data_IF_577295796325
#
_entry.id   IF_577295796325
#
_cell.length_a   1.000
_cell.length_b   1.000
_cell.length_c   1.000
_cell.angle_alpha   90.00
_cell.angle_beta   90.00
_cell.angle_gamma   90.00
#
_symmetry.space_group_name_H-M   'P 1'
#
loop_
_entity.id
_entity.type
_entity.pdbx_description
1 polymer ?
#
# COMPACT_ATOMS: atom_id res chain seq x y z
N UNK A 1 -2.61 -2.65 -2.24
CA UNK A 1 -2.00 -3.08 -3.96
C UNK A 1 -0.53 -2.29 -3.50
N UNK A 2 -0.28 -1.03 -2.75
CA UNK A 2 0.89 -0.80 -2.43
C UNK A 2 1.84 -1.90 -1.29
N UNK A 3 3.10 -2.16 -1.52
CA UNK A 3 3.91 -2.93 -0.83
C UNK A 3 2.88 -4.50 -0.50
N UNK A 4 1.98 -5.01 -1.49
CA UNK A 4 1.44 -6.40 -1.44
C UNK A 4 1.74 -6.78 -2.85
N UNK A 5 0.72 -6.20 -3.84
CA UNK A 5 0.90 -5.87 -5.45
C UNK A 5 2.24 -5.44 -5.63
N UNK A 6 2.43 -4.12 -5.29
CA UNK A 6 3.73 -3.46 -6.32
C UNK A 6 4.45 -3.35 -4.79
N UNK A 7 5.88 -3.49 -5.08
CA UNK A 7 7.13 -3.60 -4.73
C UNK A 7 7.68 -2.10 -4.40
N UNK A 8 7.63 -1.89 -3.24
CA UNK A 8 7.75 -0.17 -2.96
C UNK A 8 9.42 -0.21 -2.80
N UNK A 9 9.56 -1.21 -2.14
CA UNK A 9 11.36 -1.16 -1.42
C UNK A 9 11.88 -1.59 -2.83
N UNK A 10 11.58 -1.97 -3.62
CA UNK A 10 12.58 -2.68 -4.49
C UNK A 10 12.34 -0.78 -5.80
N UNK A 11 10.96 -0.69 -5.65
CA UNK A 11 10.82 0.64 -6.83
C UNK A 11 11.74 2.18 -6.24
N UNK A 12 12.02 1.95 -5.19
CA UNK A 12 11.90 3.73 -4.31
C UNK A 12 12.90 3.36 -4.01
N UNK A 13 13.52 2.47 -3.18
CA UNK A 13 15.25 2.69 -2.35
C UNK A 13 16.18 3.39 -3.62
N UNK A 14 16.40 2.42 -4.79
CA UNK A 14 17.41 2.99 -5.67
C UNK A 14 16.75 4.79 -6.11
N UNK A 15 15.67 5.42 -6.76
CA UNK A 15 15.61 6.60 -6.80
C UNK A 15 16.17 7.72 -5.63
N UNK A 16 15.48 6.96 -4.25
CA UNK A 16 16.09 7.36 -3.03
C UNK A 16 17.22 7.71 -2.88
N UNK A 17 18.62 6.85 -2.98
CA UNK A 17 19.65 7.01 -3.09
C UNK A 17 20.14 7.72 -4.19
N UNK A 18 19.45 7.90 -5.08
CA UNK A 18 20.09 9.50 -6.40
C UNK A 18 19.71 10.94 -5.49
N UNK A 19 18.15 10.51 -4.56
CA UNK A 19 18.22 11.59 -3.95
C UNK A 19 19.08 12.24 -2.93
N UNK A 20 19.29 10.95 -2.23
CA UNK A 20 20.70 11.22 -1.32
C UNK A 20 21.52 12.36 -1.60
N UNK A 21 22.49 11.64 -2.78
CA UNK A 21 23.17 11.83 -3.85
C UNK A 21 23.14 13.62 -4.16
N UNK A 22 22.28 13.82 -4.17
CA UNK A 22 21.62 15.01 -5.01
C UNK A 22 21.50 16.40 -3.74
N UNK A 23 21.23 15.76 -2.46
CA UNK A 23 21.00 16.87 -1.69
C UNK A 23 22.78 16.31 -0.49
N UNK A 24 23.66 16.14 -1.38
CA UNK A 24 25.12 16.15 -0.43
C UNK A 24 24.93 15.33 0.71
N UNK A 25 24.09 13.84 1.07
CA UNK A 25 23.92 13.89 2.26
C UNK A 25 25.05 13.09 2.29
N UNK A 26 25.16 12.92 4.04
CA UNK A 26 26.23 11.73 4.41
C UNK A 26 26.36 10.17 3.85
N UNK A 27 27.95 10.02 3.33
CA UNK A 27 27.89 8.41 3.04
C UNK A 27 27.44 7.45 3.88
N UNK A 28 27.37 7.78 5.31
CA UNK A 28 26.80 6.55 6.20
C UNK A 28 25.35 6.46 5.86
N UNK A 29 24.43 7.60 5.60
CA UNK A 29 23.27 7.33 5.47
C UNK A 29 22.76 6.81 4.10
N UNK A 30 21.85 5.92 4.06
CA UNK A 30 21.96 4.50 3.05
C UNK A 30 20.05 5.04 3.01
N UNK A 31 20.11 4.21 1.49
CA UNK A 31 18.91 5.08 1.26
C UNK A 31 17.89 3.61 2.02
N UNK A 32 18.21 2.47 2.48
CA UNK A 32 17.87 1.72 3.35
C UNK A 32 17.11 2.48 4.84
N UNK A 33 18.35 2.74 5.01
CA UNK A 33 17.95 3.58 6.38
C UNK A 33 16.61 4.82 6.17
N UNK A 34 17.16 5.46 5.40
CA UNK A 34 15.79 6.56 5.23
C UNK A 34 14.25 6.01 5.08
N UNK A 35 14.66 4.75 4.11
CA UNK A 35 13.60 4.19 3.76
C UNK A 35 12.54 3.46 5.05
N UNK A 36 13.41 2.82 5.72
CA UNK A 36 12.73 2.58 7.08
C UNK A 36 12.28 3.47 8.20
N UNK A 37 12.72 4.93 8.25
CA UNK A 37 12.17 5.66 8.85
C UNK A 37 11.08 6.32 8.09
N UNK A 38 11.19 6.64 7.02
CA UNK A 38 10.00 7.19 6.03
C UNK A 38 8.97 6.12 6.11
N UNK A 39 8.92 5.02 6.04
CA UNK A 39 8.06 4.09 6.04
C UNK A 39 6.91 3.97 7.47
N UNK A 40 7.67 4.30 8.47
CA UNK A 40 7.08 4.56 10.00
C UNK A 40 6.10 6.29 10.04
N UNK A 41 6.61 7.14 9.69
CA UNK A 41 6.62 7.95 9.60
C UNK A 41 5.09 8.38 8.21
N UNK A 42 5.26 7.91 7.42
CA UNK A 42 3.98 7.46 6.15
C UNK A 42 2.51 7.13 6.81
N UNK A 43 2.67 6.50 8.00
CA UNK A 43 1.47 5.83 8.39
C UNK A 43 1.22 6.54 9.55
N UNK A 44 2.25 7.30 9.85
CA UNK A 44 1.51 8.73 10.82
C UNK A 44 1.27 9.88 10.59
N UNK A 45 1.52 9.99 9.36
CA UNK A 45 0.74 11.12 8.56
C UNK A 45 -0.77 10.56 8.17
N UNK A 46 -0.98 9.40 7.87
CA UNK A 46 -1.88 8.92 7.39
C UNK A 46 -3.15 8.48 8.25
N UNK A 47 -2.61 8.33 9.79
CA UNK A 47 -3.44 7.92 11.10
C UNK A 47 -3.92 9.63 11.83
N UNK A 48 -3.18 10.56 11.37
CA UNK A 48 -3.34 12.26 11.94
C UNK A 48 -4.22 12.37 11.14
N UNK A 49 -4.48 12.31 9.65
CA UNK A 49 -5.82 12.86 8.83
C UNK A 49 -6.95 11.78 9.38
N UNK A 50 -6.72 10.79 9.31
CA UNK A 50 -8.53 10.26 10.07
C UNK A 50 -8.67 10.49 11.28
N UNK A 51 -7.22 11.13 12.34
CA UNK A 51 -7.64 11.00 13.88
C UNK A 51 -8.13 12.57 13.98
N UNK A 52 -7.48 13.24 13.23
CA UNK A 52 -7.92 14.92 13.06
C UNK A 52 -9.05 15.21 12.43
N UNK A 53 -9.70 14.38 11.72
CA UNK A 53 -10.84 14.25 10.80
C UNK A 53 -10.70 15.52 9.54
N UNK A 54 -9.52 15.19 8.91
CA UNK A 54 -9.28 16.28 8.09
C UNK A 54 -9.33 15.98 6.97
N UNK A 55 -9.86 14.68 6.69
CA UNK A 55 -10.08 13.75 5.50
C UNK A 55 -8.91 13.06 4.77
N UNK A 56 -8.84 12.93 3.59
CA UNK A 56 -8.08 11.89 2.87
C UNK A 56 -7.14 13.59 1.58
N UNK A 57 -6.21 13.31 2.70
CA UNK A 57 -5.10 14.98 2.07
C UNK A 57 -4.51 14.57 0.57
N UNK A 58 -4.72 13.27 0.29
CA UNK A 58 -3.98 12.51 -0.86
C UNK A 58 -2.72 11.79 -0.58
N UNK A 59 -2.50 10.40 -1.46
CA UNK A 59 -1.64 9.44 -0.95
C UNK A 59 -0.09 9.81 -1.53
N UNK A 60 -0.10 10.48 -2.20
CA UNK A 60 1.31 11.24 -2.85
C UNK A 60 1.21 12.40 -2.03
N UNK A 61 0.68 13.08 -1.30
CA UNK A 61 0.91 14.53 -0.39
C UNK A 61 1.17 13.73 0.84
N UNK A 62 0.75 12.84 0.88
CA UNK A 62 1.05 12.19 2.67
C UNK A 62 2.57 11.75 2.34
N UNK A 63 2.52 10.93 1.22
CA UNK A 63 4.30 10.51 1.38
C UNK A 63 5.44 11.66 1.23
N UNK A 64 5.05 12.46 0.25
CA UNK A 64 5.73 13.48 0.30
C UNK A 64 6.02 14.49 1.61
N UNK A 65 4.88 14.75 2.26
CA UNK A 65 5.11 15.20 3.78
C UNK A 65 5.70 14.40 4.74
N UNK A 66 6.18 13.16 4.55
CA UNK A 66 6.46 12.05 5.30
C UNK A 66 8.01 11.85 5.29
N UNK A 67 8.25 12.12 3.44
CA UNK A 67 9.76 12.42 3.36
C UNK A 67 10.33 13.71 3.75
N UNK A 68 10.18 14.50 3.37
CA UNK A 68 10.18 16.09 4.45
C UNK A 68 10.53 15.97 5.49
N UNK A 69 9.48 15.06 6.33
CA UNK A 69 9.74 15.10 8.00
C UNK A 69 11.07 14.43 8.33
N UNK A 70 11.24 13.13 7.40
CA UNK A 70 12.05 12.20 7.41
C UNK A 70 13.71 12.91 6.85
N UNK A 71 13.57 13.64 5.64
CA UNK A 71 14.85 13.99 5.67
C UNK A 71 15.04 15.08 6.69
N UNK A 72 14.42 16.47 7.31
CA UNK A 72 14.77 17.31 8.24
C UNK A 72 14.84 16.32 9.53
N UNK A 73 14.40 15.39 9.98
CA UNK A 73 14.96 14.75 11.56
C UNK A 73 16.47 14.10 10.98
N UNK A 74 16.75 13.90 9.65
CA UNK A 74 18.21 13.36 9.22
C UNK A 74 19.03 14.35 9.11
N UNK A 75 18.80 15.70 8.95
CA UNK A 75 19.36 17.02 9.11
C UNK A 75 20.04 17.15 7.58
N UNK A 76 19.34 16.38 6.53
CA UNK A 76 19.43 16.69 5.20
C UNK A 76 18.79 17.82 4.60
N UNK A 77 19.78 18.41 3.91
CA UNK A 77 19.46 19.58 3.46
C UNK A 77 18.63 19.22 1.75
N UNK A 78 17.63 19.85 1.52
CA UNK A 78 16.92 19.53 0.24
C UNK A 78 16.48 20.51 -0.25
N UNK A 79 16.07 20.85 -1.65
CA UNK A 79 14.96 22.01 -2.38
C UNK A 79 13.65 20.95 -2.69
N UNK A 80 12.75 21.66 -3.10
CA UNK A 80 11.31 21.43 -3.36
C UNK A 80 11.15 20.58 -4.57
N UNK A 81 12.51 21.09 -5.37
CA UNK A 81 12.25 20.23 -6.99
C UNK A 81 13.49 18.78 -6.86
N UNK A 82 14.00 18.63 -6.14
CA UNK A 82 14.93 17.52 -5.19
C UNK A 82 13.72 16.16 -4.78
N UNK A 83 12.52 17.10 -4.34
CA UNK A 83 11.54 16.07 -3.74
C UNK A 83 11.03 15.43 -4.90
N UNK A 84 10.19 16.48 -5.74
CA UNK A 84 9.48 16.74 -7.06
C UNK A 84 10.21 15.91 -8.21
N UNK A 85 11.47 15.45 -7.87
CA UNK A 85 11.86 14.84 -9.23
C UNK A 85 11.66 13.28 -8.66
N UNK A 86 11.96 12.80 -7.18
CA UNK A 86 12.07 11.94 -6.76
C UNK A 86 10.74 11.03 -6.65
N UNK A 87 9.63 12.38 -6.83
CA UNK A 87 8.22 11.41 -6.90
C UNK A 87 7.64 11.38 -7.87
N UNK A 88 8.35 11.25 -9.00
CA UNK A 88 7.87 10.80 -10.35
C UNK A 88 8.00 9.61 -10.28
N UNK A 89 9.16 8.70 -9.30
CA UNK A 89 9.13 7.15 -9.41
C UNK A 89 7.86 6.59 -8.74
N UNK A 90 7.24 7.28 -7.76
CA UNK A 90 5.91 6.48 -7.67
C UNK A 90 5.24 6.43 -9.08
N UNK A 91 5.29 6.81 -10.27
CA UNK A 91 4.26 6.11 -11.53
C UNK A 91 5.50 5.08 -11.80
N UNK A 92 6.11 4.70 -11.46
CA UNK A 92 7.20 3.74 -12.23
C UNK A 92 7.05 2.53 -11.32
N UNK A 93 6.24 2.54 -10.71
CA UNK A 93 6.28 1.14 -9.35
C UNK A 93 6.08 -0.21 -10.20
N UNK A 94 6.84 -0.90 -9.77
CA UNK A 94 7.13 -2.33 -10.15
C UNK A 94 6.30 -3.20 -9.27
N UNK A 95 4.98 -4.18 -10.05
CA UNK A 95 5.05 -5.35 -9.31
C UNK A 95 5.60 -6.64 -9.40
N UNK A 96 5.25 -7.42 -7.49
CA UNK A 96 6.32 -8.39 -7.05
C UNK A 96 5.61 -9.28 -8.11
N UNK A 97 6.98 -10.17 -8.81
CA UNK A 97 6.43 -11.27 -9.88
C UNK A 97 5.09 -12.19 -9.48
N UNK A 98 5.54 -12.73 -8.21
CA UNK A 98 4.26 -13.74 -7.65
C UNK A 98 3.03 -13.03 -8.00
N UNK A 99 2.78 -11.72 -7.15
CA UNK A 99 1.81 -10.71 -7.59
C UNK A 99 1.00 -11.10 -8.51
N UNK A 100 1.63 -10.37 -10.06
CA UNK A 100 1.79 -10.26 -11.17
C UNK A 100 0.77 -11.80 -11.24
N UNK A 101 1.53 -12.65 -11.52
CA UNK A 101 1.35 -14.20 -12.06
C UNK A 101 -0.14 -14.62 -11.31
N UNK A 102 0.14 -14.86 -9.91
CA UNK A 102 -1.12 -15.12 -8.53
C UNK A 102 -2.39 -14.47 -9.09
N UNK A 103 -2.36 -13.17 -9.51
CA UNK A 103 -3.44 -12.74 -10.37
C UNK A 103 -3.96 -12.78 -11.60
N UNK A 104 -3.24 -13.14 -12.33
CA UNK A 104 -3.64 -14.08 -13.24
C UNK A 104 -4.58 -15.01 -13.03
N UNK A 105 -3.88 -16.05 -12.14
CA UNK A 105 -4.49 -17.17 -11.70
C UNK A 105 -5.96 -16.99 -11.24
N UNK A 106 -5.80 -16.28 -9.92
CA UNK A 106 -7.09 -15.79 -9.24
C UNK A 106 -8.16 -14.89 -9.87
N UNK A 107 -7.90 -14.59 -11.06
CA UNK A 107 -9.12 -13.82 -12.09
C UNK A 107 -9.82 -14.77 -12.70
N UNK A 108 -9.18 -16.01 -12.72
CA UNK A 108 -10.14 -17.58 -13.13
C UNK A 108 -11.00 -17.89 -12.74
N UNK A 109 -11.39 -17.31 -11.09
CA UNK A 109 -12.33 -17.65 -10.24
C UNK A 109 -12.68 -16.89 -9.39
N UNK A 110 -11.88 -15.91 -9.42
CA UNK A 110 -12.40 -14.56 -8.12
C UNK A 110 -12.80 -12.93 -9.06
N UNK A 111 -13.77 -12.46 -8.65
CA UNK A 111 -13.78 -11.33 -9.48
C UNK A 111 -12.34 -10.47 -8.34
N UNK A 112 -11.53 -9.77 -8.95
CA UNK A 112 -10.52 -9.31 -8.03
C UNK A 112 -11.01 -7.35 -8.82
N UNK A 113 -10.99 -7.11 -7.25
CA UNK A 113 -11.35 -5.64 -6.81
C UNK A 113 -10.01 -5.31 -6.06
N UNK A 114 -9.57 -4.13 -6.54
CA UNK A 114 -8.48 -3.01 -5.98
C UNK A 114 -9.18 -2.16 -5.26
N UNK A 115 -9.18 -2.48 -4.01
CA UNK A 115 -9.12 -1.10 -2.83
C UNK A 115 -8.11 -0.41 -2.00
N UNK A 116 -8.04 0.69 -2.08
CA UNK A 116 -6.28 1.08 -1.77
C UNK A 116 -6.79 2.54 -1.43
N UNK A 117 -5.35 2.82 -0.79
CA UNK A 117 -5.46 4.16 -0.18
C UNK A 117 -5.22 5.20 -0.98
N UNK A 118 -4.59 5.07 -2.24
CA UNK A 118 -4.45 5.81 -3.46
C UNK A 118 -5.40 6.92 -4.20
N UNK A 119 -5.03 7.79 -4.53
CA UNK A 119 -6.60 8.79 -5.66
C UNK A 119 -6.63 8.15 -6.60
N UNK A 120 -8.02 7.83 -6.71
CA UNK A 120 -8.56 7.24 -8.24
C UNK A 120 -8.12 6.72 -9.06
N UNK A 121 -7.55 8.27 -9.81
CA UNK A 121 -6.26 8.26 -11.35
C UNK A 121 -5.90 8.00 -10.84
N UNK A 122 -4.66 8.04 -10.15
CA UNK A 122 -3.55 7.22 -9.80
C UNK A 122 -3.62 5.95 -9.74
N UNK A 123 -4.62 5.11 -8.48
CA UNK A 123 -4.97 4.07 -9.01
C UNK A 123 -5.07 3.32 -10.29
N UNK A 124 -5.64 4.15 -11.20
CA UNK A 124 -6.18 3.21 -12.34
C UNK A 124 -4.86 3.89 -13.27
N UNK A 125 -4.00 4.24 -13.10
CA UNK A 125 -2.97 4.67 -14.06
C UNK A 125 -2.04 3.57 -13.88
N UNK A 126 -1.38 3.14 -12.03
CA UNK A 126 -0.81 1.94 -11.49
C UNK A 126 -1.93 0.34 -11.99
N UNK A 127 -2.91 0.24 -12.43
CA UNK A 127 -3.73 -1.23 -12.73
C UNK A 127 -3.19 -1.11 -14.02
N UNK A 128 -3.59 0.10 -14.90
CA UNK A 128 -3.30 0.19 -16.52
C UNK A 128 -1.34 -0.40 -16.92
N UNK A 129 -1.02 0.55 -15.89
CA UNK A 129 0.37 1.22 -16.79
C UNK A 129 1.16 0.19 -16.42
N UNK A 130 1.23 -0.26 -14.83
CA UNK A 130 2.32 -1.02 -13.96
C UNK A 130 1.83 -2.60 -13.75
N UNK A 131 0.55 -2.89 -13.46
CA UNK A 131 0.06 -3.92 -13.03
C UNK A 131 -0.40 -5.08 -14.52
N UNK A 132 -0.86 -4.33 -15.18
CA UNK A 132 -1.18 -5.19 -16.09
C UNK A 132 -2.23 -5.95 -16.45
N UNK A 133 -3.37 -5.68 -14.73
CA UNK A 133 -4.45 -6.69 -15.19
C UNK A 133 -5.89 -5.77 -15.23
N UNK A 134 -6.55 -6.25 -15.89
CA UNK A 134 -7.92 -5.65 -15.57
C UNK A 134 -8.70 -6.40 -14.39
N UNK A 135 -8.90 -4.68 -13.25
CA UNK A 135 -9.62 -5.46 -12.07
C UNK A 135 -11.25 -5.06 -12.49
N UNK A 136 -11.51 -5.86 -12.01
CA UNK A 136 -13.67 -5.61 -12.68
C UNK A 136 -14.27 -4.21 -11.49
N UNK A 137 -13.42 -3.85 -10.15
CA UNK A 137 -13.29 -2.49 -9.66
C UNK A 137 -12.06 -2.08 -9.21
N UNK A 138 -11.83 -0.57 -9.45
CA UNK A 138 -10.60 -0.18 -8.53
C UNK A 138 -11.62 0.87 -7.59
N UNK A 139 -11.25 0.97 -6.62
CA UNK A 139 -12.00 1.39 -5.46
C UNK A 139 -10.89 2.49 -5.15
N UNK A 140 -11.22 3.66 -4.41
CA UNK A 140 -10.03 4.85 -3.46
C UNK A 140 -10.73 4.97 -2.25
N UNK A 141 -9.83 4.92 -0.86
CA UNK A 141 -10.58 5.08 -0.01
C UNK A 141 -10.72 6.72 -0.23
N UNK A 142 -9.81 7.31 -0.80
CA UNK A 142 -10.31 8.96 -1.09
C UNK A 142 -11.91 9.20 -1.16
N UNK A 143 -12.55 8.43 -1.75
CA UNK A 143 -14.08 8.53 -2.24
C UNK A 143 -14.44 8.55 -0.55
N UNK A 144 -14.15 8.02 0.20
CA UNK A 144 -14.84 8.06 2.30
C UNK A 144 -14.34 9.41 2.45
N UNK A 145 -13.03 9.92 2.24
CA UNK A 145 -12.24 10.97 2.74
C UNK A 145 -11.53 10.29 4.14
N UNK A 146 -10.97 9.16 3.88
CA UNK A 146 -10.17 8.56 4.96
C UNK A 146 -9.44 7.16 4.74
N UNK A 147 -8.39 7.58 5.54
CA UNK A 147 -7.36 6.16 5.15
C UNK A 147 -7.70 4.80 5.54
N UNK A 148 -7.37 3.87 5.19
CA UNK A 148 -7.15 2.70 5.70
C UNK A 148 -6.86 2.65 6.63
N UNK A 149 -6.41 2.25 8.17
CA UNK A 149 -7.54 0.83 8.03
C UNK A 149 -9.19 1.41 8.17
N UNK A 150 -9.27 2.61 8.46
CA UNK A 150 -10.73 3.73 8.97
C UNK A 150 -12.05 2.46 7.97
N UNK A 151 -12.98 2.26 9.08
CA UNK A 151 -13.80 0.92 8.91
C UNK A 151 -14.66 1.29 7.67
N UNK A 152 -15.03 3.25 7.59
CA UNK A 152 -15.94 3.36 6.17
C UNK A 152 -15.11 2.91 5.24
N UNK A 153 -13.82 2.80 4.84
CA UNK A 153 -13.35 2.35 3.32
C UNK A 153 -13.87 1.03 3.26
N UNK A 154 -13.68 -0.06 4.58
CA UNK A 154 -14.14 -1.50 4.24
C UNK A 154 -15.84 -1.52 3.74
N UNK A 155 -16.42 -0.54 4.75
CA UNK A 155 -18.27 -0.62 4.76
C UNK A 155 -18.35 -0.02 3.28
N UNK A 156 -17.90 1.06 2.47
CA UNK A 156 -17.87 1.23 1.25
C UNK A 156 -17.78 0.58 0.56
N UNK A 157 -16.73 -0.27 0.45
CA UNK A 157 -16.22 -1.51 -0.70
C UNK A 157 -17.42 -2.52 -0.69
N UNK A 158 -17.64 -3.03 0.45
CA UNK A 158 -18.80 -4.01 0.76
C UNK A 158 -20.23 -3.67 -0.17
N UNK A 159 -20.29 -2.46 0.14
CA UNK A 159 -21.67 -1.49 -0.34
C UNK A 159 -21.52 -1.07 -2.23
N UNK A 160 -20.12 -1.23 -2.56
CA UNK A 160 -19.71 -1.08 -3.79
C UNK A 160 -19.97 -1.95 -4.72
N UNK A 161 -19.92 -2.99 -4.00
CA UNK A 161 -19.49 -4.63 -4.45
C UNK A 161 -20.91 -5.00 -4.53
N UNK A 162 -21.89 -5.02 -3.43
CA UNK A 162 -23.62 -5.32 -3.62
C UNK A 162 -23.18 -6.78 -2.84
N UNK A 163 -22.20 -7.05 -1.56
CA UNK A 163 -21.91 -7.80 -1.37
C UNK A 163 -22.08 -7.85 0.01
N UNK A 164 -22.00 -8.87 0.81
CA UNK A 164 -22.30 -9.02 2.52
C UNK A 164 -20.32 -9.48 2.49
N UNK A 165 -20.05 -8.69 4.16
CA UNK A 165 -18.94 -8.59 4.39
C UNK A 165 -17.69 -10.29 3.97
N UNK A 166 -18.64 -11.25 4.32
CA UNK A 166 -18.22 -12.38 4.47
C UNK A 166 -17.44 -12.64 3.27
N UNK A 167 -18.12 -12.68 2.24
CA UNK A 167 -18.31 -12.79 0.77
C UNK A 167 -17.00 -12.37 -0.21
N UNK A 168 -16.46 -11.48 0.78
CA UNK A 168 -14.99 -10.45 0.54
C UNK A 168 -14.15 -10.97 1.24
N UNK A 169 -13.15 -11.06 0.31
CA UNK A 169 -12.01 -11.56 1.12
C UNK A 169 -10.24 -10.38 1.13
N UNK A 170 -10.07 -9.55 1.71
CA UNK A 170 -8.66 -8.68 1.64
C UNK A 170 -7.49 -9.49 1.78
N UNK A 171 -6.89 -9.34 0.68
CA UNK A 171 -5.49 -9.92 0.60
C UNK A 171 -4.41 -8.48 0.54
N UNK A 172 -3.53 -8.96 1.39
CA UNK A 172 -2.95 -7.43 2.19
C UNK A 172 -1.75 -8.05 2.69
N UNK A 173 -0.24 -7.49 2.02
CA UNK A 173 0.90 -8.00 2.81
C UNK A 173 1.22 -6.71 4.21
N UNK A 174 0.61 -6.39 5.08
CA UNK A 174 0.39 -5.01 5.76
C UNK A 174 -0.97 -5.65 6.72
N UNK A 175 -0.28 -6.20 8.21
CA UNK A 175 -1.31 -6.62 9.40
C UNK A 175 -2.76 -5.51 9.55
N UNK A 176 -2.12 -4.17 9.71
CA UNK A 176 -3.15 -3.44 10.03
C UNK A 176 -4.37 -3.37 8.83
N UNK A 177 -4.38 -3.64 7.48
CA UNK A 177 -5.41 -3.97 6.96
C UNK A 177 -6.29 -4.91 6.71
N UNK A 178 -5.32 -5.88 6.94
CA UNK A 178 -5.96 -7.18 7.35
C UNK A 178 -6.23 -7.11 8.53
N UNK A 179 -6.83 -6.86 10.00
CA UNK A 179 -7.17 -6.12 11.05
C UNK A 179 -8.66 -5.25 10.70
N UNK A 180 -8.37 -4.26 10.07
CA UNK A 180 -9.16 -3.30 9.48
C UNK A 180 -10.21 -3.98 8.55
N UNK A 181 -10.04 -5.04 7.59
CA UNK A 181 -10.83 -5.56 6.96
C UNK A 181 -11.83 -6.55 8.15
N UNK A 182 -11.05 -7.49 8.76
CA UNK A 182 -11.69 -8.64 9.47
C UNK A 182 -12.69 -8.03 10.62
N UNK A 183 -12.16 -7.06 11.32
CA UNK A 183 -13.19 -6.07 11.67
C UNK A 183 -14.01 -5.48 10.90
N UNK A 184 -14.21 -5.20 10.23
CA UNK A 184 -15.26 -4.71 9.46
C UNK A 184 -16.24 -5.79 8.65
N UNK A 185 -15.50 -7.71 8.98
CA UNK A 185 -16.66 -8.48 8.63
C UNK A 185 -16.18 -9.07 7.52
N UNK A 186 -14.85 -8.28 6.67
CA UNK A 186 -14.31 -9.30 5.57
C UNK A 186 -13.66 -10.56 5.99
N UNK A 187 -13.03 -11.85 4.87
CA UNK A 187 -12.26 -12.25 5.52
C UNK A 187 -11.00 -11.91 4.66
N UNK A 188 -9.39 -12.44 5.47
CA UNK A 188 -8.16 -11.74 5.33
C UNK A 188 -7.49 -13.06 4.82
N UNK A 189 -6.65 -12.50 4.06
CA UNK A 189 -5.60 -13.22 3.71
C UNK A 189 -4.26 -12.33 3.69
N UNK A 190 -3.67 -12.71 4.78
CA UNK A 190 -2.42 -12.22 5.08
C UNK A 190 -1.22 -12.93 3.80
N UNK A 191 -0.30 -12.15 3.00
CA UNK A 191 0.39 -12.03 2.52
C UNK A 191 1.75 -11.97 3.30
N UNK A 192 2.30 -12.58 4.44
CA UNK A 192 3.55 -11.95 5.09
C UNK A 192 4.81 -12.15 4.49
N UNK A 193 5.01 -11.06 3.29
CA UNK A 193 5.95 -10.87 2.58
C UNK A 193 7.39 -10.62 2.95
N UNK A 194 7.10 -9.71 4.22
CA UNK A 194 8.43 -9.15 5.09
C UNK A 194 8.82 -9.63 6.34
N UNK A 195 7.89 -11.22 6.63
CA UNK A 195 8.41 -12.04 7.34
C UNK A 195 8.14 -11.32 8.96
N UNK A 196 7.08 -10.54 9.14
CA UNK A 196 6.73 -9.84 10.54
C UNK A 196 5.66 -10.34 10.84
N UNK A 197 5.60 -10.43 12.45
CA UNK A 197 5.15 -10.94 13.37
C UNK A 197 3.34 -10.30 12.69
N UNK A 198 2.29 -10.66 13.14
CA UNK A 198 1.30 -10.96 13.11
C UNK A 198 0.93 -9.88 14.39
N UNK A 199 -0.42 -8.56 14.22
CA UNK A 199 -0.79 -8.01 15.32
C UNK A 199 -1.22 -9.14 16.78
N UNK A 200 -1.08 -9.19 17.83
CA UNK A 200 -1.81 -9.52 19.17
C UNK A 200 -3.23 -8.78 18.93
N UNK A 201 -4.53 -10.14 18.17
CA UNK A 201 -5.46 -9.36 18.24
C UNK A 201 -6.41 -10.77 17.83
N UNK A 202 -7.62 -10.71 18.22
CA UNK A 202 -8.88 -11.28 18.09
C UNK A 202 -9.16 -11.59 16.41
N UNK A 203 -8.73 -10.92 15.67
CA UNK A 203 -9.42 -10.06 14.42
C UNK A 203 -8.28 -10.95 13.28
N UNK A 204 -7.94 -12.22 13.43
CA UNK A 204 -6.93 -12.80 12.75
C UNK A 204 -6.95 -13.21 11.45
N UNK A 205 -5.95 -13.43 10.51
CA UNK A 205 -6.56 -13.28 8.97
C UNK A 205 -6.93 -15.31 8.98
N UNK A 206 -7.95 -15.47 8.06
CA UNK A 206 -8.15 -16.72 7.63
C UNK A 206 -7.07 -17.81 6.42
N UNK A 207 -6.41 -17.16 6.11
CA UNK A 207 -5.34 -17.78 5.55
C UNK A 207 -3.84 -16.29 5.91
N UNK A 208 -2.95 -17.38 6.14
CA UNK A 208 -1.64 -17.02 6.26
C UNK A 208 -0.55 -17.26 4.92
N UNK A 209 -0.11 -16.70 4.00
CA UNK A 209 0.74 -17.30 2.87
C UNK A 209 2.19 -16.32 2.96
N UNK A 210 3.12 -16.97 2.52
CA UNK A 210 4.30 -15.66 2.58
C UNK A 210 4.81 -15.03 0.77
N UNK A 211 3.17 -15.76 -0.26
CA UNK A 211 3.85 -15.35 -1.33
C UNK A 211 2.11 -15.73 -1.98
N UNK A 212 1.91 -14.89 -2.92
CA UNK A 212 0.75 -15.14 -3.97
C UNK A 212 0.93 -16.48 -4.68
N UNK A 213 1.80 -17.41 -4.67
CA UNK A 213 2.05 -18.76 -5.25
C UNK A 213 1.29 -19.38 -4.53
N UNK A 214 1.61 -19.63 -2.80
CA UNK A 214 1.19 -20.06 -2.00
C UNK A 214 -0.56 -19.83 -1.59
N UNK A 215 -0.75 -18.38 -1.80
CA UNK A 215 -2.10 -17.88 -2.01
C UNK A 215 -3.00 -19.19 -2.66
N UNK A 216 -2.51 -18.97 -4.13
CA UNK A 216 -3.29 -19.08 -5.30
C UNK A 216 -3.09 -20.99 -4.95
N UNK A 217 -1.90 -21.75 -4.19
CA UNK A 217 -2.31 -23.17 -3.82
C UNK A 217 -3.47 -23.36 -3.25
N UNK A 218 -3.55 -22.66 -2.17
CA UNK A 218 -4.26 -22.84 -0.87
C UNK A 218 -5.77 -22.38 -1.28
N UNK A 219 -6.33 -21.33 -2.01
CA UNK A 219 -7.41 -21.18 -3.11
C UNK A 219 -7.82 -22.08 -4.05
N UNK A 220 -7.31 -23.09 -4.22
CA UNK A 220 -6.97 -24.40 -5.42
C UNK A 220 -6.85 -23.29 -6.56
N UNK A 221 -6.59 -22.32 -7.11
CA UNK A 221 -6.73 -22.02 -8.61
C UNK A 221 -5.55 -21.72 -9.26
#
# INVERSE_FOLDING_TARGET
IFGTVLDLAGSLIPPLKLLLTACDAPPTLTGEKVWAQWRLRQRIEQYQDNMLMLGHSGYLTVKRKALMYTLRSLKVNFTSENLDEFMKAYQLLTPFKDAADGLIRLSNKYRLVMLSNGEQHYLQHLATNRIGIDFDQILSAETVGQFKPHPSVYRFAAKKLDLEPQHIMMVAAHSFDILGARHSGFRGAYVNRYDLPYDESDYVPDITTENFYELCDTLKV
#
